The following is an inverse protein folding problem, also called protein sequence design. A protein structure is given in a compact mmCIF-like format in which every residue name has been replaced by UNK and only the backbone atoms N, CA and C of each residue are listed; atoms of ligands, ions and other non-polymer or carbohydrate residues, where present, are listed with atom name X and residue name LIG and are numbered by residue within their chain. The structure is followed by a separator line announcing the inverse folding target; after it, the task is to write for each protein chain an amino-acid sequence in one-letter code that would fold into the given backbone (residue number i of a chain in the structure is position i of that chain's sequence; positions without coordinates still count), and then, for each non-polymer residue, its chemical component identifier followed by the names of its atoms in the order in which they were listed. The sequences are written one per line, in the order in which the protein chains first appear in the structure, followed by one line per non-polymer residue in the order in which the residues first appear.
data_IF_145467501063
#
_entry.id   IF_145467501063
#
_cell.length_a   1.000
_cell.length_b   1.000
_cell.length_c   1.000
_cell.angle_alpha   90.00
_cell.angle_beta   90.00
_cell.angle_gamma   90.00
#
_symmetry.space_group_name_H-M   'P 1'
#
loop_
_entity.id
_entity.type
_entity.pdbx_description
1 polymer ?
#
# COMPACT_ATOMS: atom_id res chain seq x y z
N UNK A 1 19.09 4.29 14.74
CA UNK A 1 19.23 2.99 15.08
C UNK A 1 18.39 1.61 15.05
N UNK A 2 18.64 0.69 14.86
CA UNK A 2 17.57 -0.58 14.50
C UNK A 2 16.48 -0.43 15.51
N UNK A 3 16.90 -0.07 17.55
CA UNK A 3 16.44 -0.07 18.24
C UNK A 3 15.48 1.35 18.30
N UNK A 4 16.64 2.47 18.02
CA UNK A 4 15.39 3.79 18.25
C UNK A 4 14.18 3.63 17.01
N UNK A 5 13.84 2.85 15.79
CA UNK A 5 13.34 2.57 14.94
C UNK A 5 12.02 1.84 15.35
N UNK A 6 12.54 1.00 16.04
CA UNK A 6 11.88 -0.28 16.32
C UNK A 6 10.55 0.20 17.49
N UNK A 7 11.27 1.51 18.51
CA UNK A 7 10.61 2.30 19.59
C UNK A 7 9.74 3.00 18.94
N UNK A 8 10.28 3.88 18.07
CA UNK A 8 9.12 4.96 17.39
C UNK A 8 8.30 4.45 16.85
N UNK A 9 8.47 3.58 15.82
CA UNK A 9 7.64 3.15 14.80
C UNK A 9 6.10 2.49 15.53
N UNK A 10 6.34 2.04 16.81
CA UNK A 10 5.26 1.08 17.77
C UNK A 10 4.19 2.62 17.85
N UNK A 11 5.28 3.67 18.31
CA UNK A 11 4.08 5.11 18.35
C UNK A 11 3.48 5.73 17.38
N UNK A 12 3.94 5.74 16.46
CA UNK A 12 3.73 6.14 15.54
C UNK A 12 2.66 5.57 14.33
N UNK A 13 2.43 4.12 14.72
CA UNK A 13 1.92 3.20 14.05
C UNK A 13 0.37 3.75 15.11
N UNK A 14 0.38 3.39 16.46
CA UNK A 14 -0.85 4.26 17.30
C UNK A 14 -1.15 5.48 17.29
N UNK A 15 -0.37 6.51 16.92
CA UNK A 15 -0.88 7.93 16.60
C UNK A 15 -1.61 7.63 14.94
N UNK A 16 -1.11 7.55 13.89
CA UNK A 16 -1.78 6.73 12.48
C UNK A 16 -3.12 6.92 12.64
N UNK A 17 -3.23 5.37 13.70
CA UNK A 17 -4.64 4.89 13.69
C UNK A 17 -5.64 5.90 14.46
N UNK A 18 -4.94 6.33 15.44
CA UNK A 18 -5.50 7.36 16.14
C UNK A 18 -6.39 8.98 15.19
N UNK A 19 -5.06 9.21 14.21
CA UNK A 19 -5.85 10.06 13.19
C UNK A 19 -6.75 9.86 12.83
N UNK A 20 -6.96 8.42 12.26
CA UNK A 20 -7.62 7.68 11.13
C UNK A 20 -8.97 7.31 11.36
N UNK A 21 -9.19 6.75 13.31
CA UNK A 21 -10.27 6.57 14.02
C UNK A 21 -10.98 8.08 13.86
N UNK A 22 -10.64 9.03 14.15
CA UNK A 22 -11.06 10.16 14.31
C UNK A 22 -11.92 10.40 13.51
N UNK A 23 -10.78 10.79 12.00
CA UNK A 23 -11.31 11.21 10.85
C UNK A 23 -12.23 10.06 10.66
N UNK A 24 -12.76 9.09 10.60
CA UNK A 24 -13.82 7.88 10.28
C UNK A 24 -15.00 8.21 11.43
N UNK A 25 -15.17 9.32 12.01
CA UNK A 25 -16.11 10.04 12.47
C UNK A 25 -16.75 11.26 11.53
N UNK A 26 -15.56 12.11 10.72
CA UNK A 26 -16.05 12.79 9.81
C UNK A 26 -16.80 12.38 8.62
N UNK A 27 -17.81 12.92 8.01
CA UNK A 27 -18.20 12.16 6.62
C UNK A 27 -16.48 12.79 5.61
N UNK A 28 -16.60 11.80 4.78
CA UNK A 28 -15.00 11.78 3.89
C UNK A 28 -14.37 12.16 4.51
N UNK A 29 -13.60 11.61 6.03
CA UNK A 29 -12.78 12.24 6.63
C UNK A 29 -11.81 11.35 6.19
N UNK A 30 -12.15 10.02 6.04
CA UNK A 30 -11.10 8.95 5.14
C UNK A 30 -11.57 8.66 4.16
N UNK A 31 -10.42 8.31 2.83
CA UNK A 31 -10.38 7.73 1.61
C UNK A 31 -10.49 6.50 1.55
N UNK A 32 -11.38 5.72 0.93
CA UNK A 32 -10.98 4.75 0.70
C UNK A 32 -9.62 4.15 -0.48
N UNK A 33 -9.39 4.80 -1.01
CA UNK A 33 -8.09 4.85 -2.30
C UNK A 33 -6.72 5.56 -0.92
N UNK A 34 -5.71 5.19 -1.16
CA UNK A 34 -4.41 5.32 -0.33
C UNK A 34 -3.15 5.80 -1.62
N UNK A 35 -2.94 7.07 -1.82
CA UNK A 35 -2.07 7.24 -2.78
C UNK A 35 -0.67 6.95 -2.10
N UNK A 36 -0.07 6.19 -3.14
CA UNK A 36 1.24 5.40 -3.11
C UNK A 36 2.72 5.58 -3.08
N UNK A 37 2.16 7.30 -3.79
CA UNK A 37 3.99 7.79 -2.83
C UNK A 37 3.83 8.34 -1.54
N UNK A 38 2.85 8.80 -0.58
CA UNK A 38 2.96 8.82 0.38
C UNK A 38 2.56 7.65 1.71
N UNK A 39 2.41 6.53 0.78
CA UNK A 39 2.24 4.92 1.69
C UNK A 39 3.73 4.58 2.63
N UNK A 40 3.25 4.30 3.82
CA UNK A 40 4.38 3.42 4.25
C UNK A 40 4.29 2.44 4.05
N UNK A 41 5.40 1.48 4.14
CA UNK A 41 5.74 0.10 4.12
C UNK A 41 4.34 -0.78 4.47
N UNK A 42 3.61 -0.62 5.60
CA UNK A 42 2.37 -1.47 6.48
C UNK A 42 1.48 -1.02 5.93
N UNK A 43 1.77 0.21 4.68
CA UNK A 43 -0.14 0.01 4.35
C UNK A 43 -0.75 -0.72 2.56
N UNK A 44 -1.03 -1.09 2.32
CA UNK A 44 -1.65 -1.40 0.84
C UNK A 44 -2.08 -0.69 0.16
N UNK A 45 -1.66 0.53 -0.53
CA UNK A 45 -1.96 0.98 -2.08
C UNK A 45 -2.63 0.81 -3.12
N UNK A 46 -1.79 -0.33 -3.59
CA UNK A 46 -2.23 -0.95 -4.88
C UNK A 46 -3.96 -1.29 -4.46
N UNK A 47 -4.04 -2.53 -3.02
CA UNK A 47 -4.93 -2.63 -2.98
C UNK A 47 -6.11 -1.76 -2.94
N UNK A 48 -6.20 -0.60 -2.33
CA UNK A 48 -7.23 0.46 -2.63
C UNK A 48 -7.45 0.77 -4.04
N UNK A 49 -7.23 0.48 -5.09
CA UNK A 49 -6.94 0.80 -6.31
C UNK A 49 -8.42 0.45 -6.87
N UNK A 50 -9.47 -0.86 -6.06
CA UNK A 50 -9.63 -1.39 -6.66
C UNK A 50 -9.67 -2.87 -7.59
N UNK A 51 -11.18 -3.83 -7.64
CA UNK A 51 -10.27 -4.49 -8.27
C UNK A 51 -10.34 -4.63 -10.05
N UNK A 52 -11.21 -3.77 -10.28
CA UNK A 52 -11.01 -3.59 -11.74
C UNK A 52 -9.71 -2.77 -12.56
N UNK A 53 -8.98 -2.01 -11.60
CA UNK A 53 -8.16 -1.10 -11.65
C UNK A 53 -6.70 -2.48 -11.64
N UNK A 54 -6.73 -3.41 -10.26
CA UNK A 54 -5.69 -4.12 -10.35
C UNK A 54 -6.12 -5.51 -11.08
N UNK A 55 -7.05 -5.62 -11.90
CA UNK A 55 -7.01 -6.65 -12.86
C UNK A 55 -6.55 -5.91 -14.25
N UNK A 56 -6.60 -4.43 -14.02
CA UNK A 56 -6.07 -4.24 -15.60
C UNK A 56 -4.45 -4.13 -15.57
N UNK A 57 -3.79 -3.61 -14.26
CA UNK A 57 -2.68 -3.84 -14.22
C UNK A 57 -1.85 -4.75 -13.65
N UNK A 58 -2.28 -5.77 -13.64
CA UNK A 58 -2.06 -7.49 -13.67
C UNK A 58 -2.15 -7.63 -15.33
N UNK A 59 -3.12 -7.36 -16.20
CA UNK A 59 -3.20 -7.78 -17.39
C UNK A 59 -1.93 -7.01 -17.90
N UNK A 60 -1.80 -5.48 -17.61
CA UNK A 60 -0.99 -4.86 -18.38
C UNK A 60 0.69 -5.59 -17.88
N UNK A 61 1.10 -5.95 -16.34
CA UNK A 61 2.58 -6.78 -16.34
C UNK A 61 2.77 -8.29 -16.58
N UNK A 62 1.13 -8.39 -17.01
CA UNK A 62 1.56 -10.33 -17.83
C UNK A 62 1.98 -9.48 -19.56
N UNK A 63 1.14 -8.81 -20.31
CA UNK A 63 1.52 -8.54 -21.31
C UNK A 63 2.90 -7.84 -21.77
N UNK A 64 3.32 -7.07 -20.58
CA UNK A 64 4.56 -6.13 -21.04
C UNK A 64 5.72 -6.44 -20.67
N UNK A 65 5.45 -7.15 -19.23
CA UNK A 65 6.83 -7.56 -18.54
C UNK A 65 6.38 -9.39 -18.34
N UNK A 66 6.37 -9.76 -19.19
CA UNK A 66 5.64 -11.41 -18.73
C UNK A 66 7.34 -12.68 -17.79
N UNK A 67 8.40 -11.90 -17.50
CA UNK A 67 9.09 -12.45 -17.23
C UNK A 67 9.54 -11.97 -15.88
N UNK A 68 8.65 -11.08 -15.46
CA UNK A 68 8.14 -10.30 -14.33
C UNK A 68 9.73 -9.48 -13.83
N UNK A 69 10.95 -9.20 -14.47
CA UNK A 69 11.82 -8.19 -14.16
C UNK A 69 11.37 -7.41 -12.98
N UNK A 70 10.09 -6.38 -13.12
CA UNK A 70 9.98 -5.05 -12.03
C UNK A 70 9.50 -5.73 -10.47
N UNK A 71 8.74 -7.45 -11.22
CA UNK A 71 8.27 -7.86 -9.34
C UNK A 71 9.50 -8.17 -8.70
N UNK A 72 10.05 -9.24 -9.66
CA UNK A 72 11.40 -9.48 -9.20
C UNK A 72 12.98 -9.07 -8.87
N UNK A 73 13.37 -8.05 -9.69
CA UNK A 73 14.46 -7.55 -9.74
C UNK A 73 14.75 -6.23 -8.73
N UNK A 74 14.08 -5.45 -9.15
CA UNK A 74 13.35 -4.57 -8.38
C UNK A 74 13.22 -4.24 -7.18
N UNK A 75 14.60 -3.82 -5.90
CA UNK A 75 14.43 -3.78 -4.66
C UNK A 75 12.98 -3.10 -4.33
N UNK A 76 12.22 -3.45 -3.22
CA UNK A 76 11.19 -2.54 -2.19
C UNK A 76 10.07 -2.46 -3.47
N UNK A 77 9.51 -1.50 -3.06
CA UNK A 77 8.43 -0.42 -3.52
C UNK A 77 7.08 -1.83 -3.20
N UNK A 78 5.74 -1.15 -3.78
CA UNK A 78 4.85 -2.03 -4.00
C UNK A 78 4.95 -2.96 -4.98
N UNK A 79 4.26 -4.09 -4.95
CA UNK A 79 4.65 -5.01 -5.57
C UNK A 79 2.98 -5.28 -6.01
N UNK A 80 2.83 -5.00 -7.81
CA UNK A 80 1.07 -5.70 -8.18
C UNK A 80 0.96 -7.54 -7.92
N UNK A 81 2.48 -7.76 -7.77
CA UNK A 81 2.31 -9.29 -7.97
C UNK A 81 1.68 -9.79 -6.16
N UNK A 82 1.99 -8.74 -5.24
CA UNK A 82 1.45 -9.16 -3.79
C UNK A 82 0.30 -8.79 -3.41
N UNK A 83 -0.61 -7.94 -4.66
CA UNK A 83 -1.98 -7.95 -4.27
C UNK A 83 -2.81 -9.42 -3.90
N UNK A 84 -3.61 -9.71 -3.20
CA UNK A 84 -4.28 -10.13 -3.20
C UNK A 84 -5.33 -10.39 -4.00
N UNK A 85 -5.75 -11.66 -4.45
CA UNK A 85 -7.34 -11.54 -5.31
C UNK A 85 -7.96 -11.44 -4.77
N UNK A 86 -9.39 -10.84 -4.82
CA UNK A 86 -10.57 -10.60 -3.59
C UNK A 86 -11.80 -12.15 -4.25
#
# INVERSE_FOLDING_TARGET
TAEQEAFARLKVQGWIKDVQDYAATIEGGNLEWTYLNYADKSQDPLGSYGAENIKKMKDAAAKYDPEQVFQKLVPGGFKISDVKDE
#
